data_IF_731257640851
#
_entry.id   IF_731257640851
#
_cell.length_a   1.000
_cell.length_b   1.000
_cell.length_c   1.000
_cell.angle_alpha   90.00
_cell.angle_beta   90.00
_cell.angle_gamma   90.00
#
_symmetry.space_group_name_H-M   'P 1'
#
loop_
_entity.id
_entity.type
_entity.pdbx_description
1 polymer ?
#
# COMPACT_ATOMS: atom_id res chain seq x y z
N UNK A 1 -13.30 -2.97 3.02
CA UNK A 1 -12.46 -3.67 1.84
C UNK A 1 -11.95 -5.32 2.32
N UNK A 2 -11.91 -5.60 3.72
CA UNK A 2 -12.23 -6.95 4.23
C UNK A 2 -13.33 -7.51 3.79
N UNK A 3 -14.45 -7.02 3.99
CA UNK A 3 -15.74 -7.81 3.81
C UNK A 3 -15.99 -7.95 2.27
N UNK A 4 -15.54 -6.81 1.69
CA UNK A 4 -15.09 -7.05 0.24
C UNK A 4 -14.13 -8.66 -0.76
N UNK A 5 -13.37 -8.87 0.49
CA UNK A 5 -12.30 -9.86 -0.15
C UNK A 5 -12.98 -11.16 0.36
N UNK A 6 -13.67 -11.14 1.39
CA UNK A 6 -14.06 -12.23 1.99
C UNK A 6 -15.37 -12.70 0.92
N UNK A 7 -16.02 -12.19 -0.46
CA UNK A 7 -16.55 -12.45 -1.30
C UNK A 7 -15.89 -14.22 -1.83
N UNK A 8 -14.67 -13.98 -2.26
CA UNK A 8 -13.55 -14.36 -2.92
C UNK A 8 -12.63 -15.40 -2.37
N UNK A 9 -12.48 -14.62 -1.22
CA UNK A 9 -11.35 -15.98 -0.48
C UNK A 9 -11.41 -15.62 0.73
N UNK A 10 -11.03 -17.07 2.00
CA UNK A 10 -10.66 -16.58 3.12
C UNK A 10 -9.52 -15.46 3.29
N UNK A 11 -9.57 -14.63 4.53
CA UNK A 11 -8.81 -13.37 4.56
C UNK A 11 -7.81 -13.82 6.20
N UNK A 12 -6.93 -13.75 5.78
CA UNK A 12 -5.65 -13.80 6.67
C UNK A 12 -5.80 -12.22 7.04
N UNK A 13 -5.33 -11.67 7.94
CA UNK A 13 -5.45 -10.14 8.41
C UNK A 13 -3.85 -10.34 9.41
N UNK A 14 -2.62 -9.73 8.30
CA UNK A 14 -1.86 -9.46 8.97
C UNK A 14 -1.60 -8.17 9.63
N UNK A 15 -0.76 -7.54 10.82
CA UNK A 15 -1.02 -5.93 11.75
C UNK A 15 0.20 -6.42 12.08
N UNK A 16 1.47 -5.45 12.05
CA UNK A 16 2.09 -5.25 12.82
C UNK A 16 2.50 -3.54 13.25
N UNK A 17 1.20 -2.84 13.40
CA UNK A 17 1.54 -1.88 13.93
C UNK A 17 1.49 -1.29 15.48
N UNK A 18 2.40 -0.91 15.95
CA UNK A 18 3.32 -1.12 17.03
C UNK A 18 2.11 -0.51 17.99
N UNK A 19 2.34 -0.73 19.12
CA UNK A 19 0.88 0.13 20.06
C UNK A 19 -0.09 -0.11 20.10
N UNK A 20 -0.77 -1.04 18.83
CA UNK A 20 -2.06 -0.99 18.55
C UNK A 20 -2.70 -1.83 19.72
N UNK A 21 -3.31 -0.74 20.74
CA UNK A 21 -4.48 -1.48 21.49
C UNK A 21 -5.89 -2.17 20.53
N UNK A 22 -5.64 -2.84 20.45
CA UNK A 22 -6.81 -3.22 19.97
C UNK A 22 -8.06 -3.38 20.89
N UNK A 23 -9.06 -2.53 20.16
CA UNK A 23 -10.24 -1.96 21.27
C UNK A 23 -10.99 -3.55 21.50
N UNK A 24 -10.84 -4.00 22.40
CA UNK A 24 -11.90 -5.43 22.05
C UNK A 24 -12.73 -5.63 20.96
N UNK A 25 -13.66 -4.64 21.20
CA UNK A 25 -14.78 -4.69 20.07
C UNK A 25 -14.28 -4.62 18.91
N UNK A 26 -13.58 -4.43 18.13
CA UNK A 26 -12.77 -4.03 17.07
C UNK A 26 -11.70 -5.09 17.05
N UNK A 27 -11.05 -5.96 17.52
CA UNK A 27 -10.07 -7.52 17.52
C UNK A 27 -12.15 -8.27 17.42
N UNK A 28 -13.24 -8.40 18.28
CA UNK A 28 -14.31 -9.20 18.02
C UNK A 28 -14.30 -9.15 16.51
N UNK A 29 -14.83 -7.75 16.22
CA UNK A 29 -15.64 -7.34 14.54
C UNK A 29 -14.63 -8.12 13.68
N UNK A 30 -13.07 -8.14 13.87
CA UNK A 30 -11.95 -8.50 13.11
C UNK A 30 -12.26 -9.92 12.70
N UNK A 31 -12.08 -10.92 14.05
CA UNK A 31 -12.31 -12.68 14.20
C UNK A 31 -13.97 -12.92 14.04
N UNK A 32 -14.70 -12.14 13.42
CA UNK A 32 -16.21 -12.40 12.59
C UNK A 32 -15.58 -12.17 11.32
N UNK A 33 -14.18 -11.71 11.03
CA UNK A 33 -14.34 -11.39 9.22
C UNK A 33 -13.37 -11.95 8.81
N UNK A 34 -12.40 -12.43 9.65
CA UNK A 34 -11.21 -13.11 8.90
C UNK A 34 -10.57 -14.62 9.60
N UNK A 35 -10.42 -14.95 8.59
CA UNK A 35 -9.90 -16.57 8.48
C UNK A 35 -8.79 -16.63 10.08
N UNK A 36 -8.00 -16.09 9.74
CA UNK A 36 -7.27 -15.93 10.86
C UNK A 36 -6.65 -14.07 10.92
N UNK A 37 -6.06 -13.70 12.01
CA UNK A 37 -5.62 -12.58 12.46
C UNK A 37 -3.63 -13.01 13.06
N UNK A 38 -2.90 -12.21 12.56
CA UNK A 38 -1.58 -12.87 12.59
C UNK A 38 -1.15 -11.21 13.22
N UNK A 39 -0.77 -10.74 14.69
CA UNK A 39 -0.19 -9.83 15.09
C UNK A 39 0.97 -9.79 15.55
N UNK A 40 2.45 -8.95 14.83
CA UNK A 40 3.48 -8.83 15.01
C UNK A 40 4.30 -8.01 15.05
N UNK A 41 4.94 -8.29 15.71
CA UNK A 41 6.53 -6.88 15.48
C UNK A 41 6.53 -6.28 14.00
N UNK A 42 6.63 -5.22 13.80
CA UNK A 42 7.00 -4.32 12.29
C UNK A 42 8.82 -4.74 12.24
N UNK A 43 9.08 -6.31 11.38
CA UNK A 43 10.28 -6.33 10.98
C UNK A 43 10.36 -6.88 10.30
N UNK A 44 10.66 -5.85 8.31
CA UNK A 44 10.64 -6.88 7.26
C UNK A 44 9.61 -6.13 5.98
N UNK A 45 9.04 -5.10 7.10
CA UNK A 45 7.67 -4.62 6.08
C UNK A 45 6.92 -5.34 5.86
N UNK A 46 6.42 -5.43 4.99
CA UNK A 46 5.06 -5.99 4.16
C UNK A 46 5.65 -7.83 3.99
N UNK A 47 6.73 -7.58 3.21
CA UNK A 47 7.56 -9.06 2.93
C UNK A 47 7.59 -9.55 3.77
N UNK A 48 7.83 -9.13 5.36
CA UNK A 48 7.84 -10.00 6.75
C UNK A 48 6.96 -9.92 7.53
N UNK A 49 5.52 -9.00 6.47
CA UNK A 49 4.35 -10.08 7.48
C UNK A 49 3.29 -10.99 6.66
N UNK A 50 4.09 -10.81 5.50
CA UNK A 50 3.56 -12.47 4.45
C UNK A 50 3.85 -13.20 4.62
N UNK A 51 5.44 -12.98 4.64
CA UNK A 51 6.35 -14.12 5.66
C UNK A 51 5.95 -15.26 6.92
N UNK A 52 5.38 -14.24 7.68
CA UNK A 52 4.87 -14.98 8.95
C UNK A 52 3.92 -15.36 8.53
N UNK A 53 2.24 -15.04 8.52
CA UNK A 53 1.29 -15.79 7.93
C UNK A 53 1.56 -16.88 6.72
N UNK A 54 2.70 -16.54 5.80
CA UNK A 54 2.93 -17.99 5.21
C UNK A 54 3.16 -18.98 5.40
N UNK A 55 4.33 -18.78 6.42
CA UNK A 55 4.81 -20.14 7.61
C UNK A 55 3.88 -20.50 8.78
N UNK A 56 2.75 -19.54 8.74
CA UNK A 56 1.83 -20.34 9.73
C UNK A 56 0.94 -20.67 9.10
N UNK A 57 0.75 -20.65 7.80
CA UNK A 57 -0.49 -20.62 7.35
C UNK A 57 -0.21 -21.88 6.22
N UNK A 58 0.90 -22.76 5.99
CA UNK A 58 1.41 -23.20 5.01
C UNK A 58 0.87 -24.29 4.75
N UNK A 59 0.08 -24.94 5.56
CA UNK A 59 -0.71 -26.38 5.25
C UNK A 59 -1.84 -25.61 3.81
N UNK A 60 -2.93 -24.80 4.59
CA UNK A 60 -3.66 -24.07 3.53
C UNK A 60 -3.57 -23.88 2.30
N UNK A 61 -1.89 -22.64 2.16
CA UNK A 61 -1.23 -22.69 1.24
C UNK A 61 -1.09 -23.56 -0.17
N UNK A 62 -0.27 -24.68 0.33
CA UNK A 62 0.16 -25.79 -0.44
C UNK A 62 -0.97 -26.31 -0.86
N UNK A 63 -2.76 -26.23 -0.60
CA UNK A 63 -3.62 -26.77 -0.73
C UNK A 63 -4.46 -25.57 -1.68
N UNK A 64 -4.15 -24.24 -1.45
CA UNK A 64 -4.35 -23.04 -2.14
C UNK A 64 -4.30 -23.27 -3.58
N UNK A 65 -5.75 -23.28 -4.62
CA UNK A 65 -5.66 -22.89 -5.52
C UNK A 65 -5.27 -21.27 -6.26
N UNK A 66 -5.21 -20.70 -5.38
CA UNK A 66 -5.35 -19.06 -5.61
C UNK A 66 -4.68 -18.44 -4.13
N UNK A 67 -3.73 -17.73 -4.27
CA UNK A 67 -3.27 -16.50 -3.54
C UNK A 67 -3.28 -15.21 -3.95
N UNK A 68 -3.90 -14.32 -2.41
CA UNK A 68 -3.57 -12.88 -2.98
C UNK A 68 -2.97 -12.32 -1.88
N UNK A 69 -1.55 -11.57 -1.98
CA UNK A 69 -0.85 -10.70 -1.03
C UNK A 69 -1.27 -9.45 -1.58
N UNK A 70 -1.87 -8.79 -0.54
CA UNK A 70 -1.86 -7.30 -0.24
C UNK A 70 -1.75 -5.92 0.65
N UNK A 71 -1.83 -4.98 0.70
CA UNK A 71 -1.00 -4.33 1.80
C UNK A 71 -1.92 -3.55 1.95
N UNK A 72 -2.06 -2.54 3.18
CA UNK A 72 -3.04 -1.22 3.12
C UNK A 72 -2.72 0.17 2.81
N UNK A 73 -1.49 0.00 1.12
CA UNK A 73 -1.53 0.83 0.33
C UNK A 73 -2.61 1.78 -0.21
N UNK A 74 -3.57 0.87 -0.15
CA UNK A 74 -4.66 1.30 -1.42
C UNK A 74 -5.95 1.36 -0.45
N UNK A 75 -6.55 2.60 -0.69
CA UNK A 75 -7.86 3.04 -0.14
C UNK A 75 -9.16 2.05 -1.27
N UNK A 76 -10.21 1.15 -0.52
CA UNK A 76 -11.09 1.11 -1.58
C UNK A 76 -12.00 0.12 -0.79
N UNK A 77 -12.74 -1.08 -1.63
CA UNK A 77 -12.73 -0.64 -2.98
C UNK A 77 -13.71 0.42 -3.56
N UNK A 78 -13.63 1.07 -4.89
CA UNK A 78 -14.43 1.99 -5.13
C UNK A 78 -15.15 1.69 -6.11
N UNK A 79 -15.29 0.26 -6.99
CA UNK A 79 -16.21 -0.89 -7.13
C UNK A 79 -16.60 -2.01 -6.64
N UNK A 80 -17.29 -2.78 -6.83
CA UNK A 80 -16.80 -4.10 -6.40
C UNK A 80 -15.84 -4.87 -7.38
N UNK A 81 -15.41 -5.92 -6.27
CA UNK A 81 -14.10 -6.38 -6.80
C UNK A 81 -14.30 -7.83 -7.92
N UNK A 82 -16.09 -7.55 -8.11
CA UNK A 82 -16.00 -8.87 -9.43
C UNK A 82 -15.77 -9.08 -10.71
N UNK A 83 -15.20 -7.86 -11.23
CA UNK A 83 -14.56 -7.93 -12.44
C UNK A 83 -13.16 -8.22 -12.05
N UNK A 84 -12.49 -7.64 -11.41
CA UNK A 84 -11.00 -7.78 -10.76
C UNK A 84 -10.78 -9.25 -10.59
N UNK A 85 -11.53 -9.95 -9.78
CA UNK A 85 -11.22 -11.35 -9.49
C UNK A 85 -11.64 -12.54 -10.68
N UNK A 86 -13.11 -11.67 -11.65
CA UNK A 86 -12.97 -12.66 -12.53
C UNK A 86 -12.01 -12.50 -13.99
N UNK A 87 -11.31 -10.87 -13.51
CA UNK A 87 -9.45 -11.22 -14.73
C UNK A 87 -8.98 -12.23 -14.09
N UNK A 88 -8.49 -12.32 -13.05
CA UNK A 88 -7.41 -13.28 -12.04
C UNK A 88 -7.91 -14.19 -12.45
N UNK A 89 -9.00 -14.48 -12.12
CA UNK A 89 -9.38 -16.21 -12.80
C UNK A 89 -9.11 -16.74 -14.24
N UNK A 90 -9.47 -15.62 -15.22
CA UNK A 90 -9.72 -15.35 -17.17
C UNK A 90 -8.21 -15.83 -16.92
N UNK A 91 -6.85 -14.85 -16.46
CA UNK A 91 -5.42 -14.86 -16.82
C UNK A 91 -4.85 -16.03 -17.53
N UNK A 92 -4.26 -16.42 -18.09
CA UNK A 92 -3.58 -17.37 -18.54
C UNK A 92 -2.04 -17.67 -17.72
N UNK A 93 -1.44 -16.00 -16.88
CA UNK A 93 -0.27 -16.18 -16.53
C UNK A 93 -0.14 -16.54 -15.14
N UNK A 94 0.99 -17.42 -14.53
CA UNK A 94 0.71 -17.69 -13.07
C UNK A 94 0.94 -17.32 -12.16
N UNK A 95 1.50 -15.85 -12.24
CA UNK A 95 1.35 -14.20 -10.73
C UNK A 95 1.17 -13.71 -11.93
N UNK A 96 -0.12 -12.62 -10.92
CA UNK A 96 -0.59 -11.41 -11.64
C UNK A 96 -0.69 -10.60 -10.68
N UNK A 97 0.10 -9.32 -10.87
CA UNK A 97 0.01 -8.31 -10.58
C UNK A 97 -1.40 -6.89 -10.62
N UNK A 98 -1.66 -6.38 -10.21
CA UNK A 98 -2.39 -5.32 -10.53
C UNK A 98 -1.68 -3.88 -11.58
N UNK A 99 -0.57 -3.83 -10.98
CA UNK A 99 0.24 -3.09 -11.80
C UNK A 99 1.74 -3.40 -11.49
N UNK A 100 2.36 -3.13 -12.80
CA UNK A 100 4.20 -3.07 -13.26
C UNK A 100 4.52 -1.62 -12.19
N UNK A 101 5.58 -1.89 -12.51
CA UNK A 101 6.43 -0.76 -11.82
C UNK A 101 7.83 -0.85 -13.20
N UNK A 102 8.63 0.16 -13.46
CA UNK A 102 9.57 -0.06 -13.93
C UNK A 102 11.01 0.33 -13.21
N UNK A 103 10.97 0.82 -11.86
CA UNK A 103 11.87 1.20 -10.85
C UNK A 103 12.66 0.15 -11.15
N UNK A 104 14.33 0.73 -11.26
CA UNK A 104 15.39 -0.72 -10.82
C UNK A 104 15.29 -1.58 -11.98
N UNK A 105 14.07 -2.39 -12.34
CA UNK A 105 13.77 -3.38 -13.25
C UNK A 105 12.37 -3.50 -13.57
N UNK A 106 11.80 -4.28 -14.71
CA UNK A 106 10.79 -4.41 -14.84
C UNK A 106 9.82 -5.44 -13.76
N UNK A 107 9.21 -5.22 -13.06
CA UNK A 107 8.61 -6.11 -11.91
C UNK A 107 6.87 -5.88 -11.91
N UNK A 108 6.54 -6.64 -11.05
CA UNK A 108 4.66 -6.50 -10.84
C UNK A 108 4.98 -5.54 -9.52
N UNK A 109 4.30 -4.67 -9.37
CA UNK A 109 4.05 -3.69 -7.46
C UNK A 109 3.51 -4.87 -6.79
N UNK A 110 4.49 -4.30 -5.51
CA UNK A 110 3.85 -5.56 -4.06
C UNK A 110 2.65 -5.13 -3.73
N UNK A 111 2.01 -4.26 -4.03
CA UNK A 111 0.58 -3.41 -3.77
C UNK A 111 -0.62 -4.65 -3.37
N UNK A 112 -0.62 -5.28 -4.47
CA UNK A 112 -1.49 -6.42 -4.58
C UNK A 112 -1.10 -7.71 -5.97
N UNK A 113 -0.76 -8.35 -5.81
CA UNK A 113 -0.22 -9.56 -6.43
C UNK A 113 -0.99 -10.92 -6.36
N UNK A 114 -1.81 -11.64 -6.72
CA UNK A 114 -2.07 -12.96 -6.74
C UNK A 114 -1.29 -13.69 -7.20
N UNK A 115 -1.31 -14.70 -6.59
CA UNK A 115 -0.11 -16.66 -7.21
C UNK A 115 -1.36 -17.25 -7.33
N UNK A 116 -1.28 -18.33 -8.78
CA UNK A 116 -2.02 -19.29 -8.78
C UNK A 116 -1.25 -20.57 -7.98
N UNK A 117 -2.07 -21.96 -8.33
CA UNK A 117 -1.39 -23.22 -7.64
C UNK A 117 -0.07 -23.31 -8.08
N UNK A 118 0.12 -23.20 -9.62
CA UNK A 118 1.16 -23.35 -10.04
C UNK A 118 2.65 -22.86 -9.63
N UNK A 119 2.31 -21.43 -9.31
CA UNK A 119 3.30 -20.61 -8.36
C UNK A 119 3.50 -20.69 -7.04
N UNK A 120 2.46 -21.32 -6.46
CA UNK A 120 2.64 -21.54 -5.17
C UNK A 120 3.28 -22.96 -4.70
N UNK A 121 3.10 -23.89 -5.74
CA UNK A 121 4.00 -25.28 -6.02
C UNK A 121 5.48 -25.03 -6.49
N UNK A 122 5.68 -23.95 -6.97
CA UNK A 122 6.64 -23.54 -7.47
C UNK A 122 7.82 -23.81 -6.31
N UNK A 123 9.04 -24.49 -6.64
CA UNK A 123 10.03 -24.50 -5.67
C UNK A 123 10.81 -22.76 -5.26
N UNK A 124 10.90 -22.10 -6.57
CA UNK A 124 11.66 -20.91 -6.19
C UNK A 124 10.93 -19.84 -5.18
N UNK A 125 9.26 -19.85 -5.04
CA UNK A 125 8.37 -19.14 -4.64
C UNK A 125 8.85 -19.37 -3.25
N UNK A 126 8.53 -20.99 -2.47
CA UNK A 126 9.02 -21.13 -1.37
C UNK A 126 10.59 -21.18 -0.65
N UNK A 127 11.34 -21.27 -1.42
CA UNK A 127 12.90 -21.05 -1.41
C UNK A 127 13.01 -19.33 -1.14
N UNK A 128 12.34 -18.62 -1.57
CA UNK A 128 12.42 -16.91 -1.71
C UNK A 128 11.80 -16.84 -0.39
N UNK A 129 10.35 -17.48 0.19
CA UNK A 129 9.91 -17.22 1.17
C UNK A 129 10.58 -17.71 2.48
N UNK A 130 11.45 -18.73 2.64
CA UNK A 130 11.90 -19.61 3.51
C UNK A 130 13.58 -18.91 3.80
N UNK A 131 14.26 -18.21 2.68
CA UNK A 131 14.97 -17.49 2.80
C UNK A 131 14.87 -16.21 2.75
N UNK A 132 14.07 -15.35 2.81
CA UNK A 132 14.10 -14.28 2.81
C UNK A 132 14.21 -13.57 4.12
N UNK A 133 15.41 -12.42 3.96
CA UNK A 133 16.22 -11.94 5.52
C UNK A 133 15.09 -10.58 5.82
N UNK A 134 15.50 -10.24 6.69
CA UNK A 134 15.07 -9.21 7.33
C UNK A 134 15.27 -7.78 6.89
N UNK A 135 15.09 -7.18 6.20
CA UNK A 135 15.91 -5.70 5.35
C UNK A 135 15.73 -4.63 6.07
N UNK A 136 16.54 -4.37 6.56
CA UNK A 136 16.15 -2.63 7.59
C UNK A 136 16.14 -1.51 7.18
N UNK A 137 16.41 -1.78 5.51
CA UNK A 137 16.34 -0.31 4.67
C UNK A 137 15.27 -0.27 3.76
N UNK A 138 14.22 -0.11 3.69
CA UNK A 138 13.08 0.03 2.64
C UNK A 138 13.06 0.49 1.15
N UNK A 139 14.33 0.54 0.76
CA UNK A 139 15.35 0.58 -0.23
C UNK A 139 16.28 -0.88 -1.23
N UNK A 140 16.26 -1.51 0.01
CA UNK A 140 17.30 -2.94 -0.26
C UNK A 140 16.19 -3.64 -0.37
N UNK A 141 14.88 -3.93 0.22
CA UNK A 141 13.56 -4.43 0.60
C UNK A 141 13.06 -4.37 -0.88
N UNK A 142 12.64 -3.52 -1.17
CA UNK A 142 12.21 -3.03 -2.40
C UNK A 142 12.95 -3.77 -3.73
N UNK A 143 14.46 -3.76 -3.91
CA UNK A 143 15.58 -4.75 -4.64
C UNK A 143 15.44 -5.93 -4.45
N UNK A 144 15.84 -6.00 -3.41
CA UNK A 144 15.78 -7.39 -3.18
C UNK A 144 14.08 -8.06 -3.32
N UNK A 145 13.20 -8.20 -2.85
CA UNK A 145 11.88 -8.59 -2.76
C UNK A 145 11.13 -7.76 -3.99
N UNK A 146 10.39 -6.64 -4.10
CA UNK A 146 9.61 -6.51 -5.65
C UNK A 146 10.59 -6.63 -6.65
N UNK A 147 11.59 -6.29 -6.64
CA UNK A 147 12.43 -6.79 -7.84
C UNK A 147 12.86 -8.24 -7.75
N UNK A 148 13.25 -8.72 -6.72
CA UNK A 148 13.96 -9.75 -6.78
C UNK A 148 13.23 -11.29 -7.03
N UNK A 149 11.91 -11.04 -6.59
CA UNK A 149 11.08 -12.24 -6.75
C UNK A 149 10.54 -12.86 -7.64
N UNK A 150 9.87 -12.13 -8.46
CA UNK A 150 9.44 -11.82 -10.13
C UNK A 150 10.70 -12.45 -10.93
N UNK A 151 11.74 -11.67 -10.98
CA UNK A 151 12.77 -12.24 -11.50
C UNK A 151 13.26 -13.69 -11.05
N UNK A 152 13.35 -13.86 -9.88
CA UNK A 152 13.26 -15.61 -9.85
C UNK A 152 12.20 -16.29 -10.05
N UNK A 153 10.84 -15.69 -10.03
CA UNK A 153 9.75 -16.85 -10.70
C UNK A 153 9.65 -17.01 -12.37
N UNK A 154 10.26 -15.96 -12.78
CA UNK A 154 10.43 -15.89 -13.85
C UNK A 154 11.26 -16.76 -14.73
N UNK A 155 12.24 -17.21 -14.13
CA UNK A 155 13.88 -18.12 -14.28
C UNK A 155 13.57 -19.11 -14.08
N UNK A 156 12.35 -19.40 -13.23
CA UNK A 156 11.75 -20.99 -12.69
C UNK A 156 10.48 -21.16 -13.91
N UNK A 157 10.32 -20.47 -15.01
CA UNK A 157 9.51 -20.62 -16.29
C UNK A 157 7.88 -19.99 -15.96
N UNK A 158 7.65 -19.11 -14.59
CA UNK A 158 6.19 -18.63 -14.75
C UNK A 158 6.17 -17.58 -15.26
N UNK A 159 5.04 -17.77 -15.69
CA UNK A 159 3.92 -16.68 -16.39
C UNK A 159 3.80 -15.53 -15.56
N UNK A 160 4.38 -14.09 -15.80
CA UNK A 160 4.15 -13.27 -15.00
C UNK A 160 2.75 -11.76 -15.72
N UNK A 161 2.21 -11.18 -15.34
CA UNK A 161 0.99 -10.43 -16.33
C UNK A 161 1.06 -9.30 -15.17
N UNK A 162 0.97 -8.30 -15.77
CA UNK A 162 0.15 -6.47 -14.95
C UNK A 162 -1.36 -6.56 -15.55
N UNK A 163 -2.37 -6.85 -15.09
CA UNK A 163 -3.51 -6.68 -15.20
C UNK A 163 -3.92 -4.56 -15.51
N UNK A 164 -2.94 -3.72 -15.45
CA UNK A 164 -3.37 -2.64 -15.61
C UNK A 164 -2.15 -1.61 -16.34
N UNK A 165 -1.25 -2.58 -17.33
CA UNK A 165 0.11 -1.97 -17.61
C UNK A 165 0.26 -0.55 -18.30
N UNK A 166 1.24 0.31 -17.99
CA UNK A 166 1.52 1.73 -18.26
C UNK A 166 2.36 1.97 -19.05
N UNK A 167 2.57 2.43 -20.46
CA UNK A 167 3.66 2.67 -21.29
C UNK A 167 4.41 3.28 -21.04
N UNK A 168 4.12 4.43 -19.92
CA UNK A 168 5.07 5.82 -19.56
C UNK A 168 6.09 4.92 -18.38
N UNK A 169 7.25 6.28 -18.31
CA UNK A 169 8.30 5.71 -17.26
C UNK A 169 7.76 6.51 -16.21
N UNK A 170 7.55 5.41 -14.90
CA UNK A 170 7.10 6.27 -13.87
C UNK A 170 5.77 5.35 -13.33
N UNK A 171 5.48 4.82 -11.64
CA UNK A 171 4.42 4.74 -11.17
C UNK A 171 2.91 5.11 -11.87
N UNK A 172 2.32 4.11 -12.37
CA UNK A 172 0.88 4.06 -13.02
C UNK A 172 0.24 4.39 -11.66
N UNK A 173 0.11 4.08 -11.06
CA UNK A 173 -0.98 4.04 -9.32
C UNK A 173 -0.75 6.01 -9.07
N UNK A 174 0.04 6.63 -9.35
CA UNK A 174 0.48 8.01 -9.30
C UNK A 174 0.22 9.04 -10.62
N UNK A 175 0.91 8.87 -11.71
CA UNK A 175 0.87 9.48 -13.09
C UNK A 175 -0.76 9.44 -13.74
N UNK A 176 -0.73 8.60 -13.56
CA UNK A 176 -1.95 7.96 -14.27
C UNK A 176 -3.32 7.61 -13.49
N UNK A 177 -3.75 8.08 -12.41
CA UNK A 177 -4.71 7.07 -10.89
C UNK A 177 -6.13 7.61 -11.99
N UNK A 178 -6.50 8.76 -11.98
CA UNK A 178 -7.67 8.99 -12.51
C UNK A 178 -7.92 8.31 -13.96
N UNK A 179 -7.01 7.99 -14.71
CA UNK A 179 -7.41 7.61 -15.84
C UNK A 179 -7.90 5.99 -15.84
N UNK A 180 -7.30 5.56 -14.96
CA UNK A 180 -6.95 4.43 -14.06
C UNK A 180 -8.81 4.32 -13.82
N UNK A 181 -8.68 4.66 -13.14
CA UNK A 181 -10.21 4.50 -12.40
C UNK A 181 -11.36 5.24 -13.21
N UNK A 182 -11.59 6.21 -14.23
CA UNK A 182 -12.20 6.36 -15.02
C UNK A 182 -12.25 5.48 -16.13
N UNK A 183 -11.22 5.32 -16.70
CA UNK A 183 -11.55 4.67 -18.03
C UNK A 183 -11.28 2.76 -18.17
N UNK A 184 -10.20 2.26 -16.98
CA UNK A 184 -10.23 0.86 -16.86
C UNK A 184 -10.61 0.31 -15.82
N UNK A 185 -11.30 1.21 -14.38
CA UNK A 185 -12.17 0.50 -13.90
C UNK A 185 -11.61 -0.05 -12.39
N UNK A 186 -10.35 0.62 -12.78
CA UNK A 186 -9.44 0.38 -11.60
C UNK A 186 -10.00 0.45 -9.63
N UNK A 187 -10.24 -0.87 -9.21
CA UNK A 187 -11.20 -0.27 -8.27
C UNK A 187 -10.22 0.46 -6.70
N UNK A 188 -8.91 0.65 -6.65
CA UNK A 188 -8.90 1.61 -5.82
C UNK A 188 -7.82 2.93 -5.79
N UNK A 189 -7.46 3.28 -5.43
CA UNK A 189 -7.17 4.37 -5.05
C UNK A 189 -5.11 4.61 -4.27
N UNK A 190 -4.11 5.08 -4.52
CA UNK A 190 -2.52 4.80 -3.93
C UNK A 190 -2.98 5.28 -2.46
N UNK A 191 -2.96 5.16 -2.05
CA UNK A 191 -3.08 5.79 -0.34
C UNK A 191 -2.20 6.84 -0.59
N UNK A 192 -0.22 6.84 -0.73
CA UNK A 192 0.56 7.73 -1.00
C UNK A 192 0.25 9.09 -1.88
N UNK A 193 -0.54 8.88 -3.10
CA UNK A 193 -1.39 10.10 -3.89
C UNK A 193 -2.26 11.36 -3.18
N UNK A 194 -2.81 10.68 -2.17
CA UNK A 194 -3.29 11.44 -1.40
C UNK A 194 -2.69 12.16 -0.20
N UNK A 195 -1.89 11.16 0.49
CA UNK A 195 -1.34 11.56 1.83
C UNK A 195 0.33 12.30 1.62
N UNK A 196 0.58 12.41 0.84
CA UNK A 196 2.23 12.28 0.92
C UNK A 196 2.16 13.17 -0.64
N UNK A 197 1.69 12.97 -1.66
CA UNK A 197 2.07 13.39 -3.44
C UNK A 197 3.26 13.33 -3.62
N UNK A 198 4.08 12.14 -3.31
CA UNK A 198 5.17 12.45 -3.96
C UNK A 198 5.66 12.94 -5.23
N UNK A 199 4.82 12.41 -6.09
CA UNK A 199 4.99 12.97 -7.52
C UNK A 199 4.46 14.51 -7.92
N UNK A 200 3.63 15.23 -7.07
CA UNK A 200 2.84 16.25 -7.31
C UNK A 200 2.07 16.50 -8.08
N UNK A 201 0.97 15.20 -8.10
CA UNK A 201 0.16 15.19 -9.56
C UNK A 201 -1.10 16.24 -9.23
N UNK A 202 -2.19 16.30 -9.77
CA UNK A 202 -3.35 16.97 -9.71
C UNK A 202 -4.25 16.12 -9.10
N UNK A 203 -4.57 16.47 -7.57
CA UNK A 203 -5.22 15.16 -7.32
C UNK A 203 -6.51 16.10 -6.29
N UNK A 204 -6.86 17.33 -7.17
CA UNK A 204 -8.09 18.13 -6.53
C UNK A 204 -9.39 17.43 -6.51
N UNK A 205 -9.18 16.98 -7.64
CA UNK A 205 -10.76 15.72 -8.40
C UNK A 205 -11.09 15.00 -7.98
N UNK A 206 -10.43 14.16 -7.16
CA UNK A 206 -10.52 13.04 -6.64
C UNK A 206 -12.01 13.05 -5.72
N UNK A 207 -12.24 13.85 -5.16
CA UNK A 207 -13.52 13.74 -4.21
C UNK A 207 -14.59 13.33 -5.00
N UNK A 208 -14.47 13.72 -6.20
CA UNK A 208 -15.74 13.62 -7.71
C UNK A 208 -15.40 12.57 -7.95
N UNK A 209 -14.30 11.88 -9.13
CA UNK A 209 -14.08 10.30 -9.03
C UNK A 209 -14.19 9.61 -8.21
N UNK A 210 -14.22 9.78 -6.88
CA UNK A 210 -14.22 8.59 -6.19
C UNK A 210 -16.01 8.37 -5.92
N UNK A 211 -16.60 9.83 -5.05
CA UNK A 211 -17.75 9.93 -4.87
C UNK A 211 -19.07 9.81 -5.79
N UNK A 212 -18.68 9.82 -7.05
CA UNK A 212 -19.71 9.62 -8.39
C UNK A 212 -19.91 7.57 -8.17
N UNK A 213 -18.75 7.33 -7.42
CA UNK A 213 -18.90 5.53 -7.64
C UNK A 213 -18.61 4.92 -6.22
N UNK A 214 -18.64 5.87 -5.40
CA UNK A 214 -18.61 5.10 -4.17
C UNK A 214 -18.55 6.35 -2.97
N UNK A 215 -19.62 7.08 -2.66
CA UNK A 215 -19.84 8.12 -2.17
C UNK A 215 -19.20 7.70 -0.34
N UNK A 216 -19.40 6.85 -0.12
CA UNK A 216 -19.40 6.42 1.37
C UNK A 216 -17.38 6.28 1.20
N UNK A 217 -16.60 6.01 0.23
CA UNK A 217 -15.82 5.62 0.77
C UNK A 217 -15.39 7.29 0.35
N UNK A 218 -15.79 7.82 -0.28
CA UNK A 218 -14.97 9.60 -0.49
C UNK A 218 -14.87 10.63 0.94
N UNK A 219 -16.49 9.93 1.85
CA UNK A 219 -16.61 10.64 2.87
C UNK A 219 -15.61 9.76 3.63
N UNK A 220 -15.49 9.01 3.71
CA UNK A 220 -14.20 8.00 4.89
C UNK A 220 -13.26 8.15 4.34
N UNK A 221 -12.02 8.61 3.20
CA UNK A 221 -11.07 8.86 2.72
C UNK A 221 -10.86 10.56 3.34
N UNK A 222 -11.92 11.55 2.97
CA UNK A 222 -11.87 12.54 3.27
C UNK A 222 -12.08 12.68 4.87
N UNK A 223 -12.51 12.06 5.99
CA UNK A 223 -12.36 12.33 7.67
C UNK A 223 -10.98 11.53 7.68
N UNK A 224 -10.20 10.54 6.91
CA UNK A 224 -9.05 10.12 7.28
C UNK A 224 -7.96 11.07 7.24
N UNK A 225 -7.97 11.79 6.32
CA UNK A 225 -7.24 12.77 5.35
C UNK A 225 -7.18 14.12 6.39
N UNK A 226 -8.36 14.30 7.44
CA UNK A 226 -8.38 15.58 7.81
C UNK A 226 -7.39 15.68 9.60
N UNK A 227 -6.74 16.95 9.67
CA UNK A 227 -5.16 16.84 10.36
C UNK A 227 -6.00 16.39 11.76
N UNK A 228 -5.52 15.50 12.76
CA UNK A 228 -6.42 15.01 13.85
C UNK A 228 -6.63 16.45 14.64
N UNK A 229 -7.27 16.40 15.67
CA UNK A 229 -7.46 17.58 16.40
C UNK A 229 -6.68 18.63 17.36
N UNK A 230 -5.56 17.09 17.14
CA UNK A 230 -4.42 17.80 18.30
C UNK A 230 -3.30 18.49 17.79
N UNK A 231 -3.28 17.70 16.37
CA UNK A 231 -2.12 18.28 15.33
C UNK A 231 -2.61 19.75 14.56
N UNK A 232 -3.77 20.41 14.87
CA UNK A 232 -4.27 20.96 14.33
C UNK A 232 -4.31 22.20 15.48
N UNK A 233 -3.96 21.58 16.67
CA UNK A 233 -3.32 22.84 17.95
C UNK A 233 -2.12 23.38 18.18
N UNK A 234 -1.29 22.29 17.54
CA UNK A 234 0.13 22.16 17.77
C UNK A 234 0.34 23.04 16.02
N UNK A 235 0.07 23.08 15.04
CA UNK A 235 0.37 24.07 13.92
C UNK A 235 -0.19 25.53 14.46
N UNK A 236 -1.54 25.50 14.87
CA UNK A 236 -1.87 26.91 15.68
C UNK A 236 -0.77 27.67 16.37
N UNK A 237 -0.38 26.71 17.87
CA UNK A 237 0.68 27.12 18.34
C UNK A 237 2.13 27.37 17.96
N UNK A 238 2.12 26.94 16.56
CA UNK A 238 3.73 27.39 16.42
C UNK A 238 3.34 28.26 15.25
N UNK A 239 2.17 28.22 14.66
CA UNK A 239 2.25 29.31 13.56
C UNK A 239 1.56 30.86 14.89
N UNK A 240 0.76 30.83 16.03
CA UNK A 240 0.91 32.05 17.21
C UNK A 240 2.61 32.68 17.68
N UNK A 241 3.61 31.24 17.55
CA UNK A 241 4.73 31.75 17.86
C UNK A 241 5.80 32.40 17.22
N UNK A 242 5.55 31.76 15.83
CA UNK A 242 6.11 32.42 14.79
C UNK A 242 5.60 34.53 14.85
N UNK A 243 4.50 34.11 14.97
CA UNK A 243 3.53 35.52 14.66
C UNK A 243 3.96 36.46 16.00
N UNK A 244 4.53 35.83 17.15
CA UNK A 244 4.87 36.65 18.32
C UNK A 244 6.53 37.24 17.66
N UNK A 245 7.26 36.63 17.07
CA UNK A 245 8.85 36.60 17.05
C UNK A 245 9.40 37.72 15.97
N UNK A 246 8.49 38.13 15.09
CA UNK A 246 8.24 39.58 14.32
C UNK A 246 8.32 40.88 15.07
N UNK A 247 7.63 40.98 15.86
CA UNK A 247 6.95 41.93 17.11
C UNK A 247 7.87 42.65 18.05
N UNK A 248 9.23 41.71 17.93
CA UNK A 248 10.47 42.43 18.66
C UNK A 248 11.52 43.25 17.95
N UNK A 249 11.07 44.17 17.05
CA UNK A 249 12.10 44.74 16.53
C UNK A 249 13.43 45.08 17.38
N UNK A 250 14.52 44.79 17.49
CA UNK A 250 15.12 45.55 18.34
C UNK A 250 15.85 46.61 17.62
N UNK A 251 15.97 48.02 17.86
CA UNK A 251 16.87 49.10 17.33
C UNK A 251 18.23 49.09 18.06
N UNK A 252 18.95 48.27 17.23
CA UNK A 252 20.44 48.47 17.47
C UNK A 252 21.04 49.83 16.59
N UNK A 253 21.51 50.72 17.85
CA UNK A 253 22.23 51.75 17.97
C UNK A 253 23.33 51.47 17.29
N UNK A 254 23.76 51.88 16.45
CA UNK A 254 25.40 51.94 16.04
C UNK A 254 25.97 53.07 15.91
N UNK A 255 27.01 53.26 17.32
CA UNK A 255 27.78 54.57 17.48
C UNK A 255 29.08 54.60 16.90
N UNK A 256 29.68 55.71 16.32
CA UNK A 256 30.63 55.34 15.37
C UNK A 256 32.41 55.49 16.46
N UNK A 257 33.08 54.40 16.02
CA UNK A 257 33.98 54.28 16.10
C UNK A 257 34.98 55.12 15.85
N UNK A 258 35.40 56.05 16.90
CA UNK A 258 36.64 57.12 16.44
C UNK A 258 38.11 56.67 16.13
N UNK A 259 38.88 56.84 15.08
CA UNK A 259 40.11 56.53 14.67
C UNK A 259 40.69 57.02 16.29
N UNK A 260 41.80 55.85 16.04
CA UNK A 260 43.27 56.52 16.68
C UNK A 260 44.16 55.07 16.71
#
# INVERSE_FOLDING_TARGET
LIDEYRRFADVILVSSASGLRWHPRTLHRLRQRCAAIVIRRNQGYDFGSWKAALHLHQHDIDQAAFLVLTNDSFWGPITPLDDLFQRLHASAADVIGLTDDLMYAPHLSSAFVAYKAKALQCQAFGHFWKTLENWPRKRDLVKQCEVGLPVQLRAAGLKLESLYTHNANGNVLHYDWKKLIEQHGFPFLKVSLLRDNPTRQPVETWPQVIGQRNPQLAASIQHQLMPKPGFQRLIQRLRRGLNRSDGKGSRAVIAPKSRR
#
